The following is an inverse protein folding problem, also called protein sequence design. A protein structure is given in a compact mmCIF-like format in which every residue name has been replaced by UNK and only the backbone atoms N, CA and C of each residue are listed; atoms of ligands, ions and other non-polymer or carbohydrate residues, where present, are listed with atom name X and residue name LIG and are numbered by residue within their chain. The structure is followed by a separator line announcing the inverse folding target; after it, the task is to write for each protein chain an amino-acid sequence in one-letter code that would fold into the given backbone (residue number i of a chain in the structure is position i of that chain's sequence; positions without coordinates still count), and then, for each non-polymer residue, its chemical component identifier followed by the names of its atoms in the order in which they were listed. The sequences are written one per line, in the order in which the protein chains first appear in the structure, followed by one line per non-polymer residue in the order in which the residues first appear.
data_IF_449295181756
#
_entry.id   IF_449295181756
#
_cell.length_a   1.000
_cell.length_b   1.000
_cell.length_c   1.000
_cell.angle_alpha   90.00
_cell.angle_beta   90.00
_cell.angle_gamma   90.00
#
_symmetry.space_group_name_H-M   'P 1'
#
loop_
_entity.id
_entity.type
_entity.pdbx_description
1 polymer ?
#
# COMPACT_ATOMS: atom_id res chain seq x y z
N UNK A 1 6.30 18.03 15.62
CA UNK A 1 6.60 18.81 14.76
C UNK A 1 5.79 18.45 13.67
N UNK A 2 5.27 17.66 13.13
CA UNK A 2 4.58 17.76 11.77
C UNK A 2 2.95 17.36 12.34
N UNK A 3 2.93 16.54 13.81
CA UNK A 3 1.30 16.83 14.54
C UNK A 3 0.71 18.40 14.32
N UNK A 4 1.51 19.15 14.62
CA UNK A 4 1.17 20.34 14.87
C UNK A 4 0.35 20.91 13.40
N UNK A 5 1.32 20.84 12.60
CA UNK A 5 0.52 21.25 10.93
C UNK A 5 -0.23 20.28 10.47
N UNK A 6 -0.89 19.08 10.60
CA UNK A 6 -2.00 18.45 10.84
C UNK A 6 -3.24 19.00 11.51
N UNK A 7 -2.67 19.73 12.56
CA UNK A 7 -3.86 20.48 13.41
C UNK A 7 -3.94 21.67 12.46
N UNK A 8 -3.49 22.33 12.24
CA UNK A 8 -3.69 23.38 11.69
C UNK A 8 -4.25 22.94 10.40
N UNK A 9 -4.31 22.48 9.86
CA UNK A 9 -4.84 21.42 8.14
C UNK A 9 -6.11 21.03 8.42
N UNK A 10 -6.54 20.57 10.02
CA UNK A 10 -7.62 20.17 10.30
C UNK A 10 -8.43 21.09 10.76
N UNK A 11 -7.95 22.19 11.57
CA UNK A 11 -8.57 23.40 11.94
C UNK A 11 -8.51 24.31 10.73
N UNK A 12 -8.47 24.50 9.53
CA UNK A 12 -8.90 24.61 8.14
C UNK A 12 -10.14 25.60 7.69
N UNK A 13 -10.34 26.79 7.66
CA UNK A 13 -11.92 27.20 7.38
C UNK A 13 -12.20 26.95 5.71
N UNK A 14 -11.35 25.59 5.38
CA UNK A 14 -12.00 25.00 3.90
C UNK A 14 -12.30 23.73 4.42
N UNK A 15 -13.90 23.77 3.84
CA UNK A 15 -14.49 22.37 4.79
C UNK A 15 -13.84 21.53 3.79
N UNK A 16 -13.27 21.02 2.22
CA UNK A 16 -12.41 20.45 1.84
C UNK A 16 -11.53 20.40 2.18
N UNK A 17 -10.59 20.99 2.88
CA UNK A 17 -9.24 20.96 3.68
C UNK A 17 -9.53 19.81 4.40
N UNK A 18 -10.05 20.43 5.97
CA UNK A 18 -10.48 19.90 6.74
C UNK A 18 -11.00 18.42 6.75
N UNK A 19 -11.97 18.57 5.69
CA UNK A 19 -12.19 16.76 5.54
C UNK A 19 -10.96 15.75 5.33
N UNK A 20 -10.02 16.13 4.53
CA UNK A 20 -8.97 15.14 4.47
C UNK A 20 -8.12 15.06 5.97
N UNK A 21 -7.77 15.17 6.39
CA UNK A 21 -7.24 15.44 7.53
C UNK A 21 -8.35 14.95 9.05
N UNK A 22 -9.87 14.67 8.42
CA UNK A 22 -10.39 13.71 10.15
C UNK A 22 -9.38 12.30 10.10
N UNK A 23 -9.49 12.61 11.63
CA UNK A 23 -8.79 10.86 12.07
C UNK A 23 -10.41 10.10 11.58
N UNK A 24 -10.37 9.11 10.48
CA UNK A 24 -11.32 7.71 10.93
C UNK A 24 -10.61 7.44 12.22
N UNK A 25 -11.69 7.12 13.25
CA UNK A 25 -11.35 6.27 13.92
C UNK A 25 -11.74 4.53 13.50
N UNK A 26 -9.82 4.24 13.16
CA UNK A 26 -10.50 2.45 12.97
C UNK A 26 -10.58 1.93 14.11
N UNK A 27 -11.59 1.77 14.84
CA UNK A 27 -11.86 1.03 15.76
C UNK A 27 -11.09 -0.57 15.59
N UNK A 28 -9.72 -0.54 16.33
CA UNK A 28 -8.79 -1.47 16.75
C UNK A 28 -8.38 -1.07 17.97
N UNK A 29 -8.17 -1.68 18.95
CA UNK A 29 -8.43 -1.45 20.63
C UNK A 29 -6.98 -1.63 20.96
N UNK A 30 -6.01 -1.18 20.65
CA UNK A 30 -4.86 -0.90 20.57
C UNK A 30 -4.32 0.15 21.10
N UNK A 31 -5.32 1.15 21.21
CA UNK A 31 -5.34 2.65 21.92
C UNK A 31 -5.33 2.98 23.46
N UNK A 32 -4.21 1.87 24.04
CA UNK A 32 -3.47 2.14 25.27
C UNK A 32 -2.56 1.72 25.96
N UNK A 33 -0.89 1.12 25.45
CA UNK A 33 -0.25 0.64 26.23
C UNK A 33 1.12 1.58 25.34
N UNK A 34 1.35 2.29 24.40
CA UNK A 34 2.33 2.44 23.36
C UNK A 34 2.11 4.18 23.00
N UNK A 35 2.19 4.75 24.22
CA UNK A 35 1.60 6.25 23.98
C UNK A 35 2.89 6.78 23.52
N UNK A 36 4.26 6.25 23.56
CA UNK A 36 5.76 6.58 23.61
C UNK A 36 6.77 6.16 22.33
N UNK A 37 6.15 5.10 21.29
CA UNK A 37 6.73 5.10 20.07
C UNK A 37 6.01 5.12 18.87
N UNK A 38 6.74 6.26 18.25
CA UNK A 38 6.23 6.70 16.96
C UNK A 38 6.13 5.47 16.42
N UNK A 39 4.96 5.11 16.04
CA UNK A 39 5.00 4.32 14.79
C UNK A 39 5.79 4.19 13.27
N UNK A 40 6.68 3.97 13.15
CA UNK A 40 7.66 4.35 11.63
C UNK A 40 6.05 4.07 10.67
N UNK A 41 7.23 4.59 10.02
CA UNK A 41 6.50 4.17 7.88
C UNK A 41 6.01 3.03 8.00
N UNK A 42 7.30 2.32 8.15
CA UNK A 42 7.42 0.71 7.95
C UNK A 42 6.66 0.05 8.91
N UNK A 43 6.32 0.27 9.82
CA UNK A 43 5.30 -0.29 10.51
C UNK A 43 3.74 -0.15 10.40
N UNK A 44 2.98 1.00 9.42
CA UNK A 44 2.17 1.45 8.64
C UNK A 44 2.05 0.61 7.99
N UNK A 45 3.01 0.96 6.46
CA UNK A 45 3.46 -0.23 5.68
C UNK A 45 2.56 -1.63 5.98
N UNK A 46 3.57 -2.06 7.00
CA UNK A 46 3.62 -3.54 7.47
C UNK A 46 2.23 -4.07 7.70
N UNK A 47 1.44 -2.99 8.61
CA UNK A 47 -0.01 -3.24 8.76
C UNK A 47 -0.77 -3.54 7.61
N UNK A 48 -0.86 -2.48 7.15
CA UNK A 48 -1.79 -2.19 5.86
C UNK A 48 -1.48 -3.17 5.09
N UNK A 49 -0.29 -3.73 4.47
CA UNK A 49 0.00 -5.27 4.28
C UNK A 49 -0.89 -6.35 4.61
N UNK A 50 -0.50 -6.28 6.42
CA UNK A 50 -1.06 -7.91 6.53
C UNK A 50 -2.52 -7.81 6.48
N UNK A 51 -3.14 -6.46 7.19
CA UNK A 51 -4.94 -6.78 6.55
C UNK A 51 -5.47 -6.90 4.76
N UNK A 52 -4.54 -6.53 4.04
CA UNK A 52 -5.24 -6.50 2.54
C UNK A 52 -4.53 -8.03 2.52
N UNK A 53 -3.16 -8.78 2.90
CA UNK A 53 -3.37 -10.05 2.49
C UNK A 53 -4.51 -11.49 3.62
N UNK A 54 -4.86 -10.78 4.31
CA UNK A 54 -5.98 -11.50 5.44
C UNK A 54 -7.07 -11.59 4.62
N UNK A 55 -7.50 -10.45 3.90
CA UNK A 55 -8.71 -10.33 2.71
C UNK A 55 -8.53 -11.42 1.73
N UNK A 56 -7.01 -10.71 1.16
CA UNK A 56 -6.94 -11.81 -0.45
C UNK A 56 -7.09 -13.13 -0.05
N UNK A 57 -6.64 -14.06 1.10
CA UNK A 57 -6.60 -15.35 1.18
C UNK A 57 -7.78 -16.02 1.52
N UNK A 58 -8.58 -14.76 2.13
CA UNK A 58 -10.24 -15.22 1.98
C UNK A 58 -10.92 -15.55 0.88
N UNK A 59 -10.47 -14.94 -0.47
CA UNK A 59 -10.79 -15.30 -1.75
C UNK A 59 -10.30 -16.58 -1.96
N UNK A 60 -10.79 -17.16 -3.09
CA UNK A 60 -9.91 -18.44 -4.23
C UNK A 60 -9.56 -16.89 -5.52
N UNK A 61 -8.38 -17.79 -5.78
CA UNK A 61 -7.55 -17.14 -6.77
C UNK A 61 -7.45 -17.23 -8.05
N UNK A 62 -7.80 -16.73 -8.82
CA UNK A 62 -7.46 -16.61 -10.65
C UNK A 62 -5.81 -15.98 -10.72
N UNK A 63 -5.10 -16.53 -11.17
CA UNK A 63 -3.58 -15.75 -11.22
C UNK A 63 -3.26 -15.72 -12.92
N UNK A 64 -2.53 -14.22 -12.96
CA UNK A 64 -2.26 -13.66 -14.42
C UNK A 64 -0.96 -13.28 -14.38
N UNK A 65 -0.06 -13.76 -14.77
CA UNK A 65 1.53 -13.50 -14.60
C UNK A 65 1.89 -12.76 -15.78
N UNK A 66 2.17 -11.70 -15.17
CA UNK A 66 2.75 -10.51 -16.06
C UNK A 66 3.99 -10.84 -16.76
N UNK A 67 4.30 -11.14 -17.55
CA UNK A 67 5.86 -11.05 -18.35
C UNK A 67 6.67 -10.10 -19.13
N UNK A 68 7.18 -9.51 -18.48
CA UNK A 68 8.12 -8.53 -19.31
C UNK A 68 9.21 -9.00 -20.70
N UNK A 69 8.10 -8.78 -21.91
CA UNK A 69 9.21 -9.40 -22.92
C UNK A 69 10.20 -8.56 -22.74
N UNK A 70 10.69 -7.40 -23.25
CA UNK A 70 12.72 -7.14 -23.45
C UNK A 70 12.39 -5.88 -21.93
N UNK A 71 13.94 -5.69 -21.19
CA UNK A 71 14.12 -4.63 -20.68
C UNK A 71 14.21 -3.41 -21.20
N UNK A 72 14.17 -3.22 -22.26
CA UNK A 72 13.86 -1.95 -23.17
C UNK A 72 12.73 -1.35 -23.42
N UNK A 73 11.60 -1.80 -23.00
CA UNK A 73 10.26 -1.48 -23.17
C UNK A 73 9.73 -1.50 -24.86
N UNK A 74 10.86 -1.74 -25.58
CA UNK A 74 10.53 -1.35 -27.52
C UNK A 74 9.61 -2.40 -27.85
N UNK A 75 8.80 -2.14 -28.80
CA UNK A 75 8.27 -2.98 -29.29
C UNK A 75 8.79 -4.21 -30.65
N UNK A 76 8.10 -5.26 -30.18
CA UNK A 76 8.75 -6.18 -31.03
C UNK A 76 9.93 -7.10 -31.15
N UNK A 77 10.69 -6.65 -29.73
CA UNK A 77 12.54 -7.10 -29.24
C UNK A 77 12.00 -8.17 -28.56
N UNK A 78 11.98 -9.57 -28.64
CA UNK A 78 11.85 -9.92 -27.71
C UNK A 78 13.23 -11.14 -26.99
N UNK A 79 13.23 -10.93 -25.66
CA UNK A 79 14.45 -11.68 -25.16
C UNK A 79 14.62 -13.00 -25.91
N UNK A 80 16.12 -13.71 -26.31
CA UNK A 80 16.35 -14.97 -25.70
C UNK A 80 15.35 -15.53 -25.22
N UNK A 81 14.97 -17.14 -25.56
CA UNK A 81 13.97 -18.15 -25.01
C UNK A 81 15.48 -18.36 -23.96
N UNK A 82 16.58 -18.66 -24.14
CA UNK A 82 17.30 -19.05 -23.08
C UNK A 82 17.22 -18.44 -21.60
N UNK A 83 17.12 -17.20 -21.70
CA UNK A 83 16.71 -16.19 -20.38
C UNK A 83 15.69 -16.90 -19.82
N UNK A 84 15.53 -16.97 -18.57
CA UNK A 84 14.28 -17.03 -17.57
C UNK A 84 13.74 -15.78 -17.62
N UNK A 85 11.91 -15.59 -17.95
CA UNK A 85 11.63 -14.51 -18.19
C UNK A 85 11.21 -13.89 -16.48
N UNK A 86 11.76 -12.61 -16.73
CA UNK A 86 11.72 -11.83 -15.51
C UNK A 86 10.00 -11.33 -14.84
N UNK A 87 9.21 -11.89 -13.90
CA UNK A 87 8.26 -11.37 -13.54
C UNK A 87 8.66 -10.38 -12.98
N UNK A 88 7.56 -8.90 -13.76
CA UNK A 88 7.80 -7.92 -12.81
C UNK A 88 6.73 -7.91 -11.68
N UNK A 89 5.48 -8.83 -11.38
CA UNK A 89 4.55 -8.17 -10.45
C UNK A 89 4.07 -10.09 -10.65
N UNK A 90 4.06 -10.71 -9.52
CA UNK A 90 2.92 -11.61 -9.13
C UNK A 90 1.84 -11.06 -8.40
N UNK A 91 0.59 -10.94 -9.81
CA UNK A 91 -0.60 -10.32 -9.25
C UNK A 91 -1.22 -11.81 -9.04
N UNK A 92 -0.99 -12.55 -7.81
CA UNK A 92 -2.11 -13.71 -7.43
C UNK A 92 -3.70 -12.58 -7.11
N UNK A 93 -3.84 -12.34 -8.42
CA UNK A 93 -6.11 -12.08 -8.55
C UNK A 93 -6.51 -13.52 -7.94
N UNK A 94 -7.70 -13.25 -6.95
CA UNK A 94 -8.92 -13.75 -7.39
C UNK A 94 -9.52 -14.59 -8.37
#
# INVERSE_FOLDING_TARGET
MYEELVDIMRGSKFSLLASFFQEEELTTGFKAINKQLKTTVGNKFRSSLYLLMETLNAMTPHYVRCIKPNEEKMPFETRPVTTPPRCVTKLSWP
#
